data_IF_886521507731
#
_entry.id   IF_886521507731
#
_cell.length_a   1.000
_cell.length_b   1.000
_cell.length_c   1.000
_cell.angle_alpha   90.00
_cell.angle_beta   90.00
_cell.angle_gamma   90.00
#
_symmetry.space_group_name_H-M   'P 1'
#
loop_
_entity.id
_entity.type
_entity.pdbx_description
1 polymer ?
#
# COMPACT_ATOMS: atom_id res chain seq x y z
N UNK A 1 19.38 20.09 -7.82
CA UNK A 1 19.13 19.94 -6.68
C UNK A 1 18.30 19.25 -5.89
N UNK A 2 18.76 18.02 -5.08
CA UNK A 2 17.39 17.69 -4.71
C UNK A 2 16.94 17.98 -3.13
N UNK A 3 15.65 18.39 -3.22
CA UNK A 3 15.31 19.13 -2.00
C UNK A 3 14.71 17.81 -1.53
N UNK A 4 15.81 16.97 -0.49
CA UNK A 4 15.53 15.47 0.11
C UNK A 4 14.53 15.81 0.99
N UNK A 5 13.64 15.16 1.47
CA UNK A 5 12.33 14.79 2.11
C UNK A 5 12.84 14.21 2.90
N UNK A 6 12.94 14.38 4.52
CA UNK A 6 13.10 13.90 5.29
C UNK A 6 12.06 13.08 5.99
N UNK A 7 11.49 12.31 5.83
CA UNK A 7 10.42 11.30 6.39
C UNK A 7 11.01 10.75 7.45
N UNK A 8 10.20 10.56 8.30
CA UNK A 8 10.60 9.78 9.41
C UNK A 8 10.21 8.21 9.60
N UNK A 9 10.86 6.78 10.36
CA UNK A 9 10.69 5.82 10.01
C UNK A 9 10.51 5.97 11.69
N UNK A 10 9.18 5.95 12.22
CA UNK A 10 9.09 5.55 14.00
C UNK A 10 9.21 4.20 14.04
N UNK A 11 9.64 3.62 15.57
CA UNK A 11 9.54 2.25 15.90
C UNK A 11 7.99 1.74 15.58
N UNK A 12 7.13 2.34 15.68
CA UNK A 12 5.80 1.66 15.80
C UNK A 12 5.26 1.13 14.28
N UNK A 13 5.70 2.27 12.92
CA UNK A 13 6.22 2.28 11.67
C UNK A 13 6.63 0.70 11.16
N UNK A 14 7.99 0.88 11.68
CA UNK A 14 8.82 0.21 11.34
C UNK A 14 8.42 -1.13 11.55
N UNK A 15 7.34 -1.36 13.05
CA UNK A 15 7.26 -2.84 13.27
C UNK A 15 5.64 -3.02 11.87
N UNK A 16 5.23 -2.27 11.76
CA UNK A 16 3.80 -2.22 11.20
C UNK A 16 4.17 -2.80 9.03
N UNK A 17 5.32 -2.53 8.85
CA UNK A 17 5.67 -2.21 7.86
C UNK A 17 6.30 -3.61 7.45
N UNK A 18 6.78 -4.41 9.21
CA UNK A 18 7.47 -5.59 8.65
C UNK A 18 6.85 -6.79 7.99
N UNK A 19 5.22 -6.51 8.12
CA UNK A 19 4.33 -7.34 7.57
C UNK A 19 4.40 -7.17 6.38
N UNK A 20 4.92 -6.41 5.18
CA UNK A 20 5.07 -6.45 4.17
C UNK A 20 6.49 -6.64 3.45
N UNK A 21 7.40 -7.18 4.49
CA UNK A 21 8.35 -7.74 3.87
C UNK A 21 8.87 -9.34 4.15
N UNK A 22 9.45 -10.19 3.46
CA UNK A 22 9.60 -11.74 3.68
C UNK A 22 8.28 -12.28 3.43
N UNK A 23 8.13 -13.88 4.50
CA UNK A 23 7.30 -14.34 4.53
C UNK A 23 5.88 -14.68 5.02
N UNK A 24 5.57 -13.46 4.88
CA UNK A 24 4.21 -12.97 5.65
C UNK A 24 3.35 -13.26 4.93
N UNK A 25 2.13 -14.64 5.46
CA UNK A 25 1.18 -15.13 4.43
C UNK A 25 0.08 -14.02 5.20
N UNK A 26 0.17 -13.20 5.93
CA UNK A 26 -1.28 -11.97 6.16
C UNK A 26 -1.24 -10.95 5.00
N UNK A 27 -0.45 -10.09 4.34
CA UNK A 27 -0.66 -9.54 3.46
C UNK A 27 -0.30 -9.89 2.18
N UNK A 28 -1.55 -9.63 1.38
CA UNK A 28 -1.29 -9.40 -0.15
C UNK A 28 -0.32 -8.95 -0.98
N UNK A 29 0.04 -7.70 -0.36
CA UNK A 29 1.53 -7.54 -1.35
C UNK A 29 2.62 -7.14 -0.68
N UNK A 30 3.95 -7.63 -0.98
CA UNK A 30 5.34 -7.90 -0.08
C UNK A 30 6.06 -7.60 -0.53
N UNK A 31 6.87 -6.63 -0.45
CA UNK A 31 8.38 -6.18 -1.20
C UNK A 31 9.29 -7.27 -1.11
N UNK A 32 9.88 -7.73 -2.23
CA UNK A 32 10.97 -8.20 -2.10
C UNK A 32 12.50 -8.34 -1.47
N UNK A 33 13.07 -9.05 -0.31
CA UNK A 33 13.76 -8.83 0.40
C UNK A 33 15.49 -8.73 -0.32
N UNK A 34 15.22 -8.90 -1.59
CA UNK A 34 16.26 -8.83 -2.66
C UNK A 34 16.47 -7.60 -3.15
N UNK A 35 15.48 -6.68 -3.15
CA UNK A 35 15.26 -5.14 -3.37
C UNK A 35 15.64 -4.46 -2.11
N UNK A 36 14.32 -4.87 -1.19
CA UNK A 36 14.61 -3.78 0.23
C UNK A 36 14.45 -5.44 1.36
N UNK A 37 15.67 -5.61 1.55
CA UNK A 37 16.09 -6.62 2.40
C UNK A 37 14.77 -5.94 4.02
N UNK A 38 14.81 -5.12 4.64
CA UNK A 38 14.00 -4.51 5.62
C UNK A 38 13.50 -3.15 5.61
N UNK A 39 12.06 -2.73 6.49
CA UNK A 39 11.54 -1.42 6.20
C UNK A 39 12.66 -0.28 6.23
N UNK A 40 13.43 -0.76 7.01
CA UNK A 40 14.95 0.59 7.05
C UNK A 40 15.70 1.07 5.88
N UNK A 41 16.13 -0.56 5.08
CA UNK A 41 16.43 0.29 3.99
C UNK A 41 15.58 0.53 2.75
N UNK A 42 13.94 0.10 3.01
CA UNK A 42 13.03 0.84 2.28
C UNK A 42 13.13 2.65 2.82
N UNK A 43 13.02 2.63 4.11
CA UNK A 43 12.92 4.46 4.33
C UNK A 43 14.21 5.10 4.10
N UNK A 44 15.56 4.41 3.60
CA UNK A 44 16.79 5.01 2.95
C UNK A 44 16.29 5.26 1.39
N UNK A 45 15.91 4.12 0.93
CA UNK A 45 15.54 5.05 -0.32
C UNK A 45 14.61 5.70 -0.22
N UNK A 46 13.40 5.80 -0.24
CA UNK A 46 12.12 6.81 0.37
C UNK A 46 13.21 8.42 -0.04
N UNK A 47 14.55 8.51 1.52
CA UNK A 47 14.61 9.66 1.65
C UNK A 47 15.82 10.32 0.74
N UNK A 48 16.43 9.20 -0.39
CA UNK A 48 17.75 9.61 -1.14
C UNK A 48 16.75 9.49 -2.51
N UNK A 49 15.62 9.27 -2.93
CA UNK A 49 14.96 9.66 -4.34
C UNK A 49 13.91 10.31 -3.86
N UNK A 50 13.67 11.16 -5.61
CA UNK A 50 12.27 11.89 -5.48
C UNK A 50 10.91 10.85 -5.85
N UNK A 51 9.90 11.41 -5.36
CA UNK A 51 8.81 10.52 -5.57
C UNK A 51 8.11 10.93 -6.70
N UNK A 52 7.65 9.99 -8.02
CA UNK A 52 6.80 10.55 -9.46
C UNK A 52 5.58 11.10 -9.20
N UNK A 53 5.07 10.86 -8.19
CA UNK A 53 3.69 11.60 -7.92
C UNK A 53 3.43 11.86 -6.50
N UNK A 54 2.67 12.94 -6.06
CA UNK A 54 2.33 12.55 -4.66
C UNK A 54 0.82 13.35 -4.72
N UNK A 55 -0.03 12.43 -4.28
CA UNK A 55 -1.10 12.05 -4.12
C UNK A 55 -1.82 12.44 -2.66
N UNK A 56 -2.34 14.12 -2.80
CA UNK A 56 -3.25 14.81 -1.22
C UNK A 56 -4.33 13.73 -0.99
N UNK A 57 -4.20 13.01 0.20
CA UNK A 57 -5.46 11.89 0.81
C UNK A 57 -6.07 13.14 1.80
N UNK A 58 -5.77 13.70 2.43
CA UNK A 58 -6.62 14.89 3.15
C UNK A 58 -5.00 15.70 3.76
N UNK A 59 -5.78 17.00 5.27
CA UNK A 59 -4.66 18.11 5.16
C UNK A 59 -3.43 17.44 5.88
N UNK A 60 -3.45 16.24 6.49
CA UNK A 60 -2.03 15.86 6.97
C UNK A 60 -1.37 14.34 6.20
N UNK A 61 -2.20 13.93 5.42
CA UNK A 61 -2.04 12.77 4.88
C UNK A 61 -1.86 12.64 3.05
N UNK A 62 -0.63 12.35 2.75
CA UNK A 62 -0.12 12.34 1.40
C UNK A 62 0.18 10.56 1.11
N UNK A 63 -0.09 10.53 -0.03
CA UNK A 63 0.28 9.45 -0.92
C UNK A 63 1.81 9.37 -1.87
N UNK A 64 2.73 8.81 -2.08
CA UNK A 64 3.84 9.30 -3.01
C UNK A 64 4.15 7.83 -3.37
N UNK A 65 4.18 8.09 -5.08
CA UNK A 65 4.33 6.91 -5.91
C UNK A 65 6.03 6.92 -6.02
N UNK A 66 6.71 5.38 -5.82
CA UNK A 66 8.11 5.98 -6.24
C UNK A 66 8.09 4.33 -7.44
N UNK A 67 8.72 4.99 -8.65
CA UNK A 67 8.95 4.04 -9.73
C UNK A 67 10.41 3.20 -9.71
N UNK A 68 10.34 2.41 -10.00
CA UNK A 68 11.74 1.33 -9.92
C UNK A 68 11.67 0.45 -11.34
N UNK A 69 13.51 0.68 -11.79
CA UNK A 69 13.72 -0.10 -12.75
C UNK A 69 13.58 -1.49 -12.76
N UNK A 70 13.34 -1.94 -11.26
CA UNK A 70 12.90 -3.41 -11.23
C UNK A 70 12.13 -3.85 -10.77
N UNK A 71 11.28 -5.11 -10.59
CA UNK A 71 10.35 -5.39 -10.09
C UNK A 71 10.54 -5.02 -8.21
N UNK A 72 10.22 -4.88 -7.92
CA UNK A 72 10.07 -4.00 -5.95
C UNK A 72 9.39 -5.79 -5.28
N UNK A 73 8.22 -5.85 -5.73
CA UNK A 73 7.34 -6.99 -4.68
C UNK A 73 6.37 -7.12 -5.43
N UNK A 74 5.25 -7.83 -4.92
CA UNK A 74 3.87 -8.19 -5.40
C UNK A 74 2.96 -7.11 -5.18
N UNK A 75 2.06 -6.55 -6.55
CA UNK A 75 0.68 -5.88 -6.08
C UNK A 75 0.08 -6.54 -5.23
N UNK A 76 -0.91 -6.25 -4.34
CA UNK A 76 -1.83 -6.58 -3.87
C UNK A 76 -3.13 -6.30 -4.22
N UNK A 77 -3.05 -5.24 -5.49
CA UNK A 77 -4.52 -4.86 -5.50
C UNK A 77 -4.30 -5.08 -7.42
N UNK A 78 -5.57 -5.13 -7.87
CA UNK A 78 -5.81 -4.93 -9.54
C UNK A 78 -6.75 -4.95 -9.56
N UNK A 79 -7.24 -4.39 -10.94
CA UNK A 79 -8.56 -4.35 -11.54
C UNK A 79 -10.05 -5.60 -11.12
N UNK A 80 -10.56 -5.04 -10.68
CA UNK A 80 -11.59 -6.73 -10.22
C UNK A 80 -12.18 -6.94 -11.82
N UNK A 81 -11.87 -6.32 -12.72
CA UNK A 81 -12.52 -7.00 -14.03
C UNK A 81 -11.53 -8.00 -14.42
N UNK A 82 -10.58 -7.84 -14.20
CA UNK A 82 -9.10 -8.90 -14.42
C UNK A 82 -9.58 -10.55 -14.06
N UNK A 83 -10.49 -9.96 -12.86
CA UNK A 83 -10.54 -11.38 -11.94
C UNK A 83 -11.82 -12.13 -12.40
N UNK A 84 -11.89 -13.98 -12.42
CA UNK A 84 -12.24 -14.74 -12.35
C UNK A 84 -13.63 -14.72 -10.90
N UNK A 85 -15.03 -14.23 -11.61
CA UNK A 85 -15.52 -14.24 -9.87
C UNK A 85 -15.48 -15.86 -9.10
N UNK A 86 -15.04 -16.55 -9.88
CA UNK A 86 -14.91 -17.94 -9.24
C UNK A 86 -13.85 -18.21 -8.24
N UNK A 87 -13.02 -16.65 -8.18
CA UNK A 87 -11.96 -16.77 -7.04
C UNK A 87 -12.11 -15.58 -6.25
N UNK A 88 -13.07 -15.08 -6.05
CA UNK A 88 -13.60 -14.14 -5.43
C UNK A 88 -14.49 -14.82 -3.94
N UNK A 89 -13.42 -14.28 -3.01
CA UNK A 89 -13.97 -14.71 -1.66
C UNK A 89 -14.58 -13.52 -0.57
N UNK A 90 -15.51 -13.76 -0.03
CA UNK A 90 -15.83 -12.52 1.06
C UNK A 90 -14.75 -12.54 2.23
N UNK A 91 -14.83 -11.55 2.98
CA UNK A 91 -14.45 -11.56 4.20
C UNK A 91 -15.20 -10.66 5.49
N UNK A 92 -14.76 -10.49 6.25
CA UNK A 92 -15.44 -9.06 7.14
C UNK A 92 -13.58 -8.11 7.45
N UNK A 93 -13.81 -7.17 7.29
CA UNK A 93 -13.11 -6.35 7.05
C UNK A 93 -13.51 -4.99 8.37
N UNK A 94 -13.16 -4.48 9.31
CA UNK A 94 -13.62 -3.28 10.22
C UNK A 94 -15.32 -3.13 10.24
N UNK A 95 -15.67 -4.69 10.38
CA UNK A 95 -16.94 -4.64 10.47
C UNK A 95 -17.84 -4.47 9.24
N UNK A 96 -17.63 -4.32 7.94
CA UNK A 96 -17.72 -4.30 7.07
C UNK A 96 -17.19 -6.22 6.04
N UNK A 97 -18.16 -6.69 5.13
CA UNK A 97 -18.43 -7.32 4.50
C UNK A 97 -17.48 -6.86 3.17
N UNK A 98 -16.20 -7.54 2.77
CA UNK A 98 -14.96 -7.13 1.34
C UNK A 98 -14.98 -7.94 0.46
N UNK A 99 -14.71 -8.29 -0.64
CA UNK A 99 -14.30 -9.43 -1.59
C UNK A 99 -12.70 -8.95 -1.77
N UNK A 100 -12.32 -10.62 -1.79
CA UNK A 100 -10.91 -10.51 -2.17
C UNK A 100 -10.39 -11.91 -2.67
N UNK A 101 -9.44 -11.43 -3.69
CA UNK A 101 -9.45 -12.52 -5.14
C UNK A 101 -8.35 -13.49 -4.40
N UNK A 102 -8.19 -14.55 -4.36
CA UNK A 102 -7.52 -16.07 -4.75
C UNK A 102 -6.90 -15.81 -5.80
N UNK A 103 -5.66 -15.71 -5.90
CA UNK A 103 -4.83 -15.79 -7.16
C UNK A 103 -3.24 -17.14 -7.36
N UNK A 104 -3.55 -17.53 -7.92
CA UNK A 104 -2.30 -19.20 -7.60
C UNK A 104 -0.70 -17.72 -8.12
N UNK A 105 -0.98 -16.99 -8.49
CA UNK A 105 0.52 -15.95 -8.66
C UNK A 105 -0.24 -14.30 -9.00
N UNK A 106 0.66 -13.47 -7.92
CA UNK A 106 -0.02 -11.78 -7.90
C UNK A 106 1.33 -11.55 -8.94
N UNK A 107 0.31 -10.46 -9.54
CA UNK A 107 1.54 -9.29 -10.39
C UNK A 107 2.66 -8.76 -9.72
N UNK A 108 3.82 -8.52 -11.06
CA UNK A 108 4.85 -7.83 -10.41
C UNK A 108 4.73 -6.43 -10.16
N UNK A 109 4.98 -5.52 -9.44
CA UNK A 109 4.88 -4.49 -8.93
C UNK A 109 6.56 -3.72 -9.13
N UNK A 110 6.40 -2.80 -10.12
CA UNK A 110 7.46 -1.89 -10.56
C UNK A 110 7.16 -0.71 -9.95
N UNK A 111 6.53 -0.54 -9.15
CA UNK A 111 6.05 0.68 -8.55
C UNK A 111 5.83 0.50 -6.60
N UNK A 112 5.92 1.46 -5.91
CA UNK A 112 4.94 1.50 -4.57
C UNK A 112 4.78 2.66 -4.02
N UNK A 113 3.87 2.43 -3.48
CA UNK A 113 3.22 3.53 -2.59
C UNK A 113 3.71 3.65 -1.29
N UNK A 114 3.65 5.40 -0.29
CA UNK A 114 4.16 5.53 0.56
C UNK A 114 3.38 6.24 1.43
N UNK A 115 2.58 6.27 2.20
CA UNK A 115 1.35 6.52 2.86
C UNK A 115 2.25 7.47 4.04
N UNK A 116 2.44 9.11 3.94
CA UNK A 116 2.89 9.56 5.02
C UNK A 116 1.89 10.78 5.97
N UNK A 117 1.98 11.21 7.33
CA UNK A 117 1.34 11.49 7.68
C UNK A 117 2.41 13.01 8.34
N UNK A 118 1.57 14.00 8.28
CA UNK A 118 2.49 15.16 8.69
C UNK A 118 1.83 15.86 10.04
N UNK A 119 2.76 16.12 10.39
CA UNK A 119 2.55 16.64 12.45
C UNK A 119 3.81 17.65 12.11
N UNK A 120 3.43 18.94 12.79
CA UNK A 120 4.07 19.84 13.16
C UNK A 120 5.05 20.21 12.24
N UNK A 121 4.84 20.02 10.75
CA UNK A 121 6.25 20.75 9.90
C UNK A 121 7.29 18.89 9.37
N UNK A 122 6.81 17.91 10.27
CA UNK A 122 7.46 16.83 10.29
C UNK A 122 6.63 15.48 9.75
N UNK A 123 7.52 15.04 8.48
CA UNK A 123 6.52 13.91 7.61
C UNK A 123 7.04 12.38 8.35
N UNK A 124 6.24 11.57 8.41
CA UNK A 124 6.53 10.35 8.96
C UNK A 124 5.64 9.12 8.09
N UNK A 125 6.56 7.98 8.19
CA UNK A 125 6.06 7.23 6.88
C UNK A 125 4.53 6.44 8.28
N UNK A 126 3.49 6.00 7.40
CA UNK A 126 2.44 5.20 8.16
C UNK A 126 2.18 3.84 7.40
N UNK A 127 2.58 3.42 6.21
CA UNK A 127 2.71 2.19 5.48
C UNK A 127 3.11 2.72 4.55
N UNK A 128 3.44 1.32 3.98
CA UNK A 128 3.59 1.62 2.36
C UNK A 128 3.46 -0.07 1.66
N UNK A 129 3.54 0.11 0.24
CA UNK A 129 3.09 -1.27 -0.19
C UNK A 129 3.41 -1.56 -1.31
N UNK A 130 3.84 -2.38 -1.65
CA UNK A 130 4.31 -2.79 -3.40
C UNK A 130 2.83 -2.25 -4.45
N UNK A 131 3.02 -1.77 -5.45
CA UNK A 131 1.93 -1.36 -6.28
C UNK A 131 1.14 0.00 -5.81
N UNK A 132 0.54 0.33 -7.12
CA UNK A 132 0.10 1.67 -7.23
C UNK A 132 -0.52 2.69 -5.85
N UNK A 133 -1.69 3.35 -5.86
CA UNK A 133 -2.35 4.15 -5.17
C UNK A 133 -3.46 3.62 -4.27
N UNK A 134 -3.76 3.69 -3.44
CA UNK A 134 -4.89 2.70 -2.81
C UNK A 134 -5.64 3.59 -1.58
N UNK A 135 -7.15 2.93 -1.61
CA UNK A 135 -7.24 3.56 -0.28
C UNK A 135 -7.97 2.85 0.32
N UNK A 136 -8.11 2.65 1.68
CA UNK A 136 -8.50 1.75 2.52
C UNK A 136 -9.46 1.59 2.71
N UNK A 137 -9.99 0.18 2.97
CA UNK A 137 -11.34 -0.10 2.92
C UNK A 137 -12.31 0.66 4.12
N UNK A 138 -13.98 0.90 3.51
CA UNK A 138 -14.60 1.17 4.24
C UNK A 138 -14.23 1.18 5.94
N UNK A 139 -14.49 2.20 6.78
CA UNK A 139 -14.68 1.64 8.26
C UNK A 139 -15.58 2.42 9.23
N UNK A 140 -15.82 2.40 10.22
CA UNK A 140 -16.75 3.21 11.08
C UNK A 140 -16.22 4.56 11.67
N UNK A 141 -16.53 5.39 11.54
CA UNK A 141 -15.91 6.81 12.13
C UNK A 141 -15.09 7.42 10.78
N UNK A 142 -15.37 6.97 9.57
CA UNK A 142 -14.99 7.07 8.09
C UNK A 142 -15.85 8.52 7.72
N UNK A 143 -15.68 10.26 7.45
CA UNK A 143 -16.34 10.92 7.24
C UNK A 143 -17.28 10.22 5.83
N UNK A 144 -18.44 10.85 5.53
CA UNK A 144 -19.53 10.36 4.49
C UNK A 144 -18.59 10.70 3.01
N UNK A 145 -17.95 11.54 2.81
CA UNK A 145 -17.62 11.56 1.50
C UNK A 145 -15.95 10.52 1.40
N UNK A 146 -15.24 10.35 2.71
CA UNK A 146 -14.07 9.64 2.45
C UNK A 146 -14.72 8.02 2.02
N UNK A 147 -15.67 7.82 2.99
CA UNK A 147 -16.63 6.52 2.67
C UNK A 147 -17.05 6.23 1.25
N UNK A 148 -17.68 7.13 0.95
CA UNK A 148 -18.09 7.33 -0.63
C UNK A 148 -16.89 6.93 -1.79
N UNK A 149 -15.67 7.54 -1.18
CA UNK A 149 -14.45 7.30 -2.30
C UNK A 149 -14.12 5.92 -2.36
N UNK A 150 -14.14 5.49 -0.83
CA UNK A 150 -13.43 4.27 -0.44
C UNK A 150 -14.17 2.98 -1.47
N UNK A 151 -15.38 3.52 -1.28
CA UNK A 151 -16.33 2.56 -1.31
C UNK A 151 -16.20 2.12 -3.27
N UNK A 152 -16.64 3.15 -3.78
CA UNK A 152 -16.28 3.57 -5.48
C UNK A 152 -14.68 2.48 -5.72
N UNK A 153 -13.76 2.91 -4.86
CA UNK A 153 -12.64 2.73 -5.01
C UNK A 153 -12.78 0.77 -5.14
N UNK A 154 -13.09 0.26 -4.02
CA UNK A 154 -12.79 -1.22 -3.91
C UNK A 154 -14.23 -1.70 -5.23
N UNK A 155 -15.06 -0.86 -5.72
CA UNK A 155 -16.03 -1.07 -6.96
C UNK A 155 -14.94 -1.33 -7.93
N UNK A 156 -14.13 -1.00 -8.20
CA UNK A 156 -13.13 -0.92 -9.03
C UNK A 156 -11.84 -2.16 -9.40
N UNK A 157 -11.68 -1.93 -7.65
CA UNK A 157 -10.45 -2.76 -7.79
C UNK A 157 -10.68 -3.76 -6.46
N UNK A 158 -9.67 -4.72 -6.68
CA UNK A 158 -9.90 -5.92 -5.78
C UNK A 158 -8.63 -6.55 -4.67
N UNK A 159 -8.70 -6.64 -3.55
CA UNK A 159 -7.62 -6.79 -3.21
C UNK A 159 -7.53 -8.04 -3.28
N UNK A 160 -6.04 -8.61 -3.13
CA UNK A 160 -5.33 -10.05 -3.67
C UNK A 160 -4.50 -10.72 -2.78
N UNK A 161 -4.92 -11.94 -2.83
CA UNK A 161 -3.83 -12.76 -1.88
C UNK A 161 -3.07 -13.96 -2.92
N UNK A 162 -2.43 -14.60 -2.41
CA UNK A 162 -1.86 -15.16 -3.35
C UNK A 162 -2.64 -16.40 -2.60
N UNK A 163 -3.35 -17.38 -3.83
CA UNK A 163 -3.81 -18.84 -3.11
C UNK A 163 -2.82 -19.86 -2.61
N UNK A 164 -2.85 -20.61 -1.59
CA UNK A 164 -2.14 -21.82 -1.32
C UNK A 164 -2.07 -23.23 -1.81
#
# INVERSE_FOLDING_TARGET
MHSSRMIELTEKAEKHLAIHFGNSNSAGSVFFTHVFANPRELHEYINSCEPSEVISQSEFREALIFHAAEAVGNSGIIQRRQVSTENIISETRNGFQVEVALLEELELAYEFCVIVEKNNGQSSIVTAFPGGYSLSFPYEGQTAEDFEKSTEFWQEYILCRKNK
#
